data_IF_396521788365
#
_entry.id   IF_396521788365
#
_cell.length_a   1.000
_cell.length_b   1.000
_cell.length_c   1.000
_cell.angle_alpha   90.00
_cell.angle_beta   90.00
_cell.angle_gamma   90.00
#
_symmetry.space_group_name_H-M   'P 1'
#
loop_
_entity.id
_entity.type
_entity.pdbx_description
1 polymer ?
#
# COMPACT_ATOMS: atom_id res chain seq x y z
N UNK A 1 29.57 -1.98 3.36
CA UNK A 1 29.24 -1.19 2.33
C UNK A 1 27.74 -1.03 2.45
N UNK A 2 27.26 0.33 2.09
CA UNK A 2 25.99 0.86 2.65
C UNK A 2 24.93 0.16 1.50
N UNK A 3 23.91 -0.37 2.50
CA UNK A 3 22.77 -1.11 1.87
C UNK A 3 21.77 -0.15 1.81
N UNK A 4 21.17 -0.22 0.46
CA UNK A 4 19.73 0.15 0.33
C UNK A 4 18.97 -0.26 -0.30
N UNK A 5 17.35 -0.31 0.76
CA UNK A 5 16.54 -1.56 0.17
C UNK A 5 15.34 -0.57 -0.59
N UNK A 6 14.97 -1.32 -1.44
CA UNK A 6 14.16 -0.60 -3.00
C UNK A 6 13.27 -1.46 -3.01
N UNK A 7 11.62 -0.94 -3.34
CA UNK A 7 10.77 -1.79 -3.30
C UNK A 7 11.31 -2.39 -5.10
N UNK A 8 10.55 -3.20 -5.11
CA UNK A 8 11.06 -4.80 -6.17
C UNK A 8 10.13 -4.06 -7.28
N UNK A 9 8.84 -3.79 -7.49
CA UNK A 9 7.93 -2.91 -8.03
C UNK A 9 8.51 -2.05 -9.15
N UNK A 10 9.54 -1.38 -8.26
CA UNK A 10 10.41 0.11 -9.14
C UNK A 10 11.68 -0.24 -9.64
N UNK A 11 12.12 -1.56 -9.21
CA UNK A 11 13.22 -1.91 -10.06
C UNK A 11 12.54 -2.96 -10.84
N UNK A 12 11.15 -3.14 -11.29
CA UNK A 12 11.12 -3.95 -12.91
C UNK A 12 11.21 -3.30 -13.86
N UNK A 13 11.81 -4.23 -15.05
CA UNK A 13 12.68 -3.34 -15.95
C UNK A 13 11.88 -4.72 -17.19
N UNK A 14 11.15 -3.37 -18.35
CA UNK A 14 10.94 -4.38 -19.39
C UNK A 14 12.05 -5.15 -19.96
N UNK A 15 11.91 -6.34 -20.09
CA UNK A 15 13.15 -6.97 -20.90
C UNK A 15 12.81 -6.78 -22.58
N UNK A 16 13.32 -7.76 -23.47
CA UNK A 16 13.42 -7.12 -25.19
C UNK A 16 12.35 -7.33 -25.69
N UNK A 17 11.23 -8.39 -25.39
CA UNK A 17 10.19 -8.39 -25.13
C UNK A 17 8.96 -7.72 -24.66
N UNK A 18 9.56 -6.92 -24.16
CA UNK A 18 8.51 -5.93 -23.05
C UNK A 18 7.91 -6.54 -21.91
N UNK A 19 7.94 -7.49 -21.59
CA UNK A 19 7.67 -8.00 -20.55
C UNK A 19 8.47 -7.52 -18.93
N UNK A 20 7.75 -6.88 -18.27
CA UNK A 20 8.32 -6.67 -16.91
C UNK A 20 9.09 -7.64 -16.01
N UNK A 21 10.22 -7.81 -15.92
CA UNK A 21 11.38 -8.78 -15.27
C UNK A 21 11.44 -8.39 -13.70
N UNK A 22 12.01 -9.24 -12.93
CA UNK A 22 12.30 -8.75 -11.55
C UNK A 22 13.76 -9.09 -11.59
N UNK A 23 14.65 -8.13 -10.83
CA UNK A 23 16.34 -8.60 -10.83
C UNK A 23 16.51 -9.86 -10.27
N UNK A 24 17.17 -10.91 -10.74
CA UNK A 24 17.74 -12.04 -9.99
C UNK A 24 18.92 -11.51 -8.88
N UNK A 25 19.25 -12.11 -7.60
CA UNK A 25 20.60 -11.60 -6.67
C UNK A 25 21.49 -12.14 -8.02
N UNK A 26 22.31 -11.10 -7.81
CA UNK A 26 23.80 -11.17 -8.19
C UNK A 26 23.56 -9.82 -9.89
N UNK A 27 22.44 -9.86 -10.52
CA UNK A 27 22.40 -9.24 -11.59
C UNK A 27 22.88 -7.44 -10.89
N UNK A 28 23.31 -6.91 -12.08
CA UNK A 28 23.77 -5.72 -11.99
C UNK A 28 22.37 -4.74 -12.46
N UNK A 29 22.30 -3.91 -11.34
CA UNK A 29 21.20 -2.86 -11.28
C UNK A 29 21.66 -1.47 -11.74
N UNK A 30 21.08 -0.52 -12.48
CA UNK A 30 21.08 0.70 -12.65
C UNK A 30 19.60 1.23 -12.29
N UNK A 31 19.70 2.68 -11.27
CA UNK A 31 18.07 3.28 -11.09
C UNK A 31 18.49 4.63 -9.94
N UNK A 32 17.28 5.02 -10.55
CA UNK A 32 17.27 6.44 -10.27
C UNK A 32 16.53 6.86 -9.07
N UNK A 33 16.86 7.66 -8.35
CA UNK A 33 15.63 7.65 -6.69
C UNK A 33 15.47 9.28 -7.26
N UNK A 34 14.62 9.99 -6.84
CA UNK A 34 14.02 11.11 -6.64
C UNK A 34 13.77 11.30 -5.43
N UNK A 35 13.46 12.18 -4.35
CA UNK A 35 12.64 12.11 -2.90
C UNK A 35 13.56 13.37 -2.34
N UNK A 36 12.58 13.70 -1.18
CA UNK A 36 13.23 14.74 -0.20
C UNK A 36 14.52 14.64 0.75
N UNK A 37 15.24 15.30 1.19
CA UNK A 37 16.25 15.20 2.15
C UNK A 37 15.06 15.10 4.10
N UNK A 38 14.62 14.10 4.06
CA UNK A 38 13.85 14.18 5.53
C UNK A 38 15.17 14.69 6.99
N UNK A 39 16.34 14.23 7.02
CA UNK A 39 17.40 14.56 8.28
C UNK A 39 18.66 14.36 7.16
N UNK A 40 19.78 15.22 7.41
CA UNK A 40 21.39 15.26 7.67
C UNK A 40 21.43 15.18 9.12
N UNK A 41 22.84 14.25 9.01
CA UNK A 41 23.30 13.70 10.11
C UNK A 41 24.89 14.40 9.99
N UNK A 42 25.98 13.84 10.58
CA UNK A 42 27.52 14.38 10.29
C UNK A 42 28.25 13.68 9.61
N UNK A 43 27.74 12.54 8.70
CA UNK A 43 28.29 12.18 8.02
C UNK A 43 27.60 11.38 6.76
N UNK A 44 25.90 11.44 6.85
CA UNK A 44 24.82 10.62 6.18
C UNK A 44 23.62 11.58 6.19
N UNK A 45 23.32 11.89 5.09
CA UNK A 45 21.86 12.49 4.86
C UNK A 45 20.95 11.25 4.65
N UNK A 46 19.63 11.23 5.35
CA UNK A 46 18.06 10.57 4.87
C UNK A 46 17.99 11.09 3.82
N UNK A 47 17.40 10.74 2.77
CA UNK A 47 16.38 10.67 1.56
C UNK A 47 14.89 9.79 1.51
N UNK A 48 13.74 10.70 1.60
CA UNK A 48 12.61 9.61 1.72
C UNK A 48 12.44 9.54 0.34
N UNK A 49 12.46 8.59 -0.09
CA UNK A 49 12.21 8.16 -1.45
C UNK A 49 10.80 8.21 -1.95
N UNK A 50 10.66 9.09 -2.82
CA UNK A 50 9.56 9.63 -3.73
C UNK A 50 9.24 9.04 -5.27
N UNK A 51 10.04 8.54 -5.90
CA UNK A 51 10.30 7.68 -7.25
C UNK A 51 11.30 6.90 -7.45
N UNK A 52 11.37 5.72 -8.32
CA UNK A 52 12.36 5.45 -8.58
C UNK A 52 12.05 4.95 -9.74
N UNK A 53 12.70 4.78 -10.91
CA UNK A 53 13.28 5.00 -12.14
C UNK A 53 12.01 5.22 -12.77
N UNK A 54 10.97 6.62 -12.29
CA UNK A 54 10.31 7.18 -12.92
C UNK A 54 8.67 6.68 -12.16
N UNK A 55 8.76 5.73 -11.60
CA UNK A 55 7.64 5.00 -10.79
C UNK A 55 7.85 5.23 -9.41
N UNK A 56 5.81 5.69 -8.79
CA UNK A 56 6.04 6.28 -7.40
C UNK A 56 6.76 4.85 -6.86
N UNK A 57 7.57 4.88 -5.39
CA UNK A 57 8.35 4.38 -4.49
C UNK A 57 7.45 3.42 -3.23
N UNK A 58 6.37 4.03 -3.25
CA UNK A 58 5.25 3.87 -2.61
C UNK A 58 3.87 3.77 -3.80
N UNK A 59 3.37 2.38 -3.64
CA UNK A 59 1.94 2.50 -4.22
C UNK A 59 1.06 3.56 -2.69
N UNK A 60 0.67 4.12 -3.80
CA UNK A 60 -0.49 5.22 -3.02
C UNK A 60 -1.26 4.20 -2.05
N UNK A 61 -1.64 4.10 -0.86
CA UNK A 61 -2.39 3.68 -0.12
C UNK A 61 -3.80 4.02 -0.19
N UNK A 62 -3.99 2.93 -1.47
CA UNK A 62 -5.62 3.16 -1.60
C UNK A 62 -6.78 2.99 -0.13
N UNK A 63 -6.61 4.29 0.45
CA UNK A 63 -7.60 4.28 1.53
C UNK A 63 -8.78 3.61 1.38
N UNK A 64 -9.15 2.09 1.63
CA UNK A 64 -10.58 1.50 1.50
C UNK A 64 -11.42 2.50 2.24
N UNK A 65 -11.78 3.46 1.81
CA UNK A 65 -13.39 4.25 2.23
C UNK A 65 -13.94 2.86 3.59
N UNK A 66 -13.94 2.92 4.33
CA UNK A 66 -14.55 2.02 5.38
C UNK A 66 -15.91 2.02 4.69
N UNK A 67 -16.90 1.37 4.13
CA UNK A 67 -18.21 0.86 3.71
C UNK A 67 -18.63 1.05 4.94
N UNK A 68 -19.54 2.04 5.55
CA UNK A 68 -20.17 1.91 6.74
C UNK A 68 -21.55 0.91 6.42
N UNK A 69 -21.03 0.10 6.93
CA UNK A 69 -22.35 -0.89 6.54
C UNK A 69 -23.13 -0.46 7.52
N UNK A 70 -24.38 -0.12 7.04
CA UNK A 70 -25.48 0.67 7.76
C UNK A 70 -26.21 -0.61 8.22
N UNK A 71 -25.36 -0.32 9.86
CA UNK A 71 -25.69 -1.03 10.96
C UNK A 71 -27.58 -1.28 11.11
N UNK A 72 -28.47 -1.64 11.30
CA UNK A 72 -29.70 -1.43 11.58
C UNK A 72 -29.47 -0.75 13.00
N UNK A 73 -30.69 0.57 12.97
CA UNK A 73 -30.19 0.99 14.22
C UNK A 73 -30.90 0.16 15.27
N UNK A 74 -30.77 0.68 16.35
CA UNK A 74 -30.94 -0.14 17.90
C UNK A 74 -32.28 -0.22 18.06
N UNK A 75 -33.37 0.84 17.25
CA UNK A 75 -34.86 0.94 17.22
C UNK A 75 -35.53 -0.27 16.13
N UNK A 76 -34.36 -0.64 15.05
CA UNK A 76 -35.00 -1.37 13.76
C UNK A 76 -34.92 -2.96 14.15
N UNK A 77 -33.76 -3.09 15.39
CA UNK A 77 -33.53 -4.16 15.95
C UNK A 77 -34.77 -4.74 17.03
N UNK A 78 -34.98 -3.81 17.64
CA UNK A 78 -35.81 -4.39 18.75
C UNK A 78 -37.50 -4.08 18.60
N UNK A 79 -37.84 -3.42 17.35
CA UNK A 79 -39.16 -4.03 16.41
C UNK A 79 -39.09 -5.42 15.88
N UNK A 80 -38.26 -6.05 15.36
CA UNK A 80 -38.08 -6.95 15.32
C UNK A 80 -38.05 -8.16 15.84
N UNK A 81 -37.40 -7.66 17.03
CA UNK A 81 -37.62 -9.16 18.55
C UNK A 81 -39.00 -8.68 18.10
N UNK A 82 -39.84 -7.84 18.56
CA UNK A 82 -40.66 -8.00 19.44
C UNK A 82 -42.01 -8.08 18.63
N UNK A 83 -42.02 -8.28 16.72
CA UNK A 83 -42.66 -8.85 15.91
C UNK A 83 -41.95 -10.14 15.87
N UNK A 84 -41.09 -10.86 16.34
CA UNK A 84 -40.70 -12.40 16.72
C UNK A 84 -41.40 -12.96 17.58
N UNK A 85 -41.66 -12.41 18.86
CA UNK A 85 -42.18 -13.02 20.03
C UNK A 85 -43.99 -12.35 20.05
N UNK A 86 -44.24 -11.64 19.43
CA UNK A 86 -45.98 -11.52 18.99
C UNK A 86 -46.11 -12.58 17.85
N UNK A 87 -44.97 -13.28 16.86
CA UNK A 87 -45.55 -14.10 16.23
C UNK A 87 -45.34 -15.54 16.62
N UNK A 88 -45.60 -15.95 18.26
CA UNK A 88 -45.10 -17.04 18.55
C UNK A 88 -44.07 -17.63 18.50
N UNK A 89 -42.92 -17.16 18.48
CA UNK A 89 -41.77 -17.93 19.05
C UNK A 89 -41.27 -18.73 20.13
N UNK A 90 -42.24 -19.92 19.61
CA UNK A 90 -42.32 -21.39 20.67
C UNK A 90 -42.35 -21.54 22.29
#
# INVERSE_FOLDING_TARGET
>A
MPKVDIPISALQVADEDGSMIVPAVGDAVSFTVEGAVESIGDEYAVVGMESVNGEPAYAEEVVEEEVAIDAPSRDALMAEMEAIDEAGGL
#
